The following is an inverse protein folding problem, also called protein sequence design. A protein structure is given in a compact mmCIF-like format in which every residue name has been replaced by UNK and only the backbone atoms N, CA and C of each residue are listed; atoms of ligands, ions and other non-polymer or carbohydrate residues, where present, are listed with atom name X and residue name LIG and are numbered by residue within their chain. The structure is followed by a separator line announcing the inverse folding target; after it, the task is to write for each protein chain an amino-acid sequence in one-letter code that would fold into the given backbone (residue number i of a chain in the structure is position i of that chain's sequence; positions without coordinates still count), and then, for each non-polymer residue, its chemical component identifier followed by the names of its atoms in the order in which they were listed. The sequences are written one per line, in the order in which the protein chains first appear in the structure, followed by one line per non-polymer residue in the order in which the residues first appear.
data_IF_444890186776
#
_entry.id   IF_444890186776
#
_cell.length_a   1.000
_cell.length_b   1.000
_cell.length_c   1.000
_cell.angle_alpha   90.00
_cell.angle_beta   90.00
_cell.angle_gamma   90.00
#
_symmetry.space_group_name_H-M   'P 1'
#
loop_
_entity.id
_entity.type
_entity.pdbx_description
1 polymer ?
#
# COMPACT_ATOMS: atom_id res chain seq x y z
N UNK A 1 -18.64 10.22 16.03
CA UNK A 1 -17.43 9.52 15.49
C UNK A 1 -17.52 9.01 13.99
N UNK A 2 -16.77 9.50 13.58
CA UNK A 2 -16.67 8.83 12.02
C UNK A 2 -15.67 7.60 11.59
N UNK A 3 -16.58 6.93 10.23
CA UNK A 3 -15.76 5.54 10.21
C UNK A 3 -15.08 5.46 9.02
N UNK A 4 -13.98 5.17 8.76
CA UNK A 4 -12.97 5.10 7.71
C UNK A 4 -12.59 3.79 7.36
N UNK A 5 -12.55 3.81 6.08
CA UNK A 5 -12.17 2.36 5.47
C UNK A 5 -10.41 2.62 4.72
N UNK A 6 -9.44 1.94 5.06
CA UNK A 6 -8.01 2.23 4.68
C UNK A 6 -8.17 0.72 3.81
N UNK A 7 -7.70 0.72 2.36
CA UNK A 7 -7.29 -0.30 1.70
C UNK A 7 -6.21 0.08 1.08
N UNK A 8 -4.57 -1.17 1.04
CA UNK A 8 -3.74 -1.19 0.71
C UNK A 8 -3.13 -2.23 0.00
N UNK A 9 -3.17 -1.47 -1.67
CA UNK A 9 -2.47 -2.61 -2.42
C UNK A 9 -1.49 -2.53 -2.39
N UNK A 10 -0.27 -3.90 -2.63
CA UNK A 10 1.29 -4.05 -2.04
C UNK A 10 1.64 -4.97 -3.48
N UNK A 11 2.93 -4.28 -3.56
CA UNK A 11 3.16 -4.96 -4.96
C UNK A 11 3.53 -6.61 -4.37
N UNK A 12 3.31 -7.51 -5.30
CA UNK A 12 3.90 -8.99 -4.93
C UNK A 12 5.09 -9.32 -4.82
N UNK A 13 5.90 -8.77 -5.21
CA UNK A 13 7.59 -9.03 -4.84
C UNK A 13 7.94 -8.05 -3.37
N UNK A 14 6.85 -7.36 -2.87
CA UNK A 14 7.17 -6.45 -1.41
C UNK A 14 6.47 -7.85 -0.47
N UNK A 15 6.06 -8.76 -0.74
CA UNK A 15 4.80 -9.48 0.50
C UNK A 15 5.27 -9.25 1.53
N UNK A 16 6.74 -9.91 1.71
CA UNK A 16 7.05 -9.89 2.84
C UNK A 16 7.28 -8.76 3.92
N UNK A 17 7.28 -7.67 3.17
CA UNK A 17 7.39 -6.01 4.34
C UNK A 17 5.66 -5.89 5.08
N UNK A 18 4.70 -6.48 4.21
CA UNK A 18 3.15 -6.33 4.58
C UNK A 18 3.42 -6.50 6.20
N UNK A 19 4.00 -7.50 6.66
CA UNK A 19 3.47 -7.65 8.42
C UNK A 19 3.94 -7.11 8.75
N UNK A 20 4.83 -6.15 8.63
CA UNK A 20 5.87 -5.20 9.53
C UNK A 20 5.11 -3.46 9.28
N UNK A 21 4.39 -3.14 7.87
CA UNK A 21 3.71 -2.16 7.87
C UNK A 21 2.39 -2.54 8.22
N UNK A 22 1.39 -3.33 8.49
CA UNK A 22 0.47 -3.36 9.38
C UNK A 22 0.84 -2.96 10.90
N UNK A 23 1.84 -3.55 11.18
CA UNK A 23 2.01 -3.26 13.04
C UNK A 23 2.42 -1.86 13.05
N UNK A 24 3.44 -1.04 11.90
CA UNK A 24 3.45 0.36 11.89
C UNK A 24 2.44 1.11 11.81
N UNK A 25 1.45 0.97 10.89
CA UNK A 25 0.07 1.45 10.81
C UNK A 25 -0.72 1.27 12.08
N UNK A 26 -0.89 0.33 12.41
CA UNK A 26 -1.51 -0.31 13.94
C UNK A 26 -1.40 0.54 14.98
N UNK A 27 0.03 0.91 15.68
CA UNK A 27 0.60 1.45 16.29
C UNK A 27 0.38 3.23 16.19
N UNK A 28 0.48 3.48 14.90
CA UNK A 28 0.26 5.33 14.72
C UNK A 28 -0.90 5.04 14.84
N UNK A 29 -2.25 4.81 14.32
CA UNK A 29 -3.62 4.97 14.81
C UNK A 29 -4.25 4.55 16.00
N UNK A 30 -3.55 4.06 16.63
CA UNK A 30 -4.13 3.78 17.93
C UNK A 30 -2.96 4.49 18.93
N UNK A 31 -2.01 5.23 18.80
CA UNK A 31 -1.62 6.14 19.00
C UNK A 31 -1.93 7.90 18.70
N UNK A 32 -3.03 7.97 17.74
CA UNK A 32 -3.75 8.77 17.74
C UNK A 32 -5.40 8.69 18.18
N UNK A 33 -5.38 7.91 19.44
CA UNK A 33 -6.91 7.75 19.87
C UNK A 33 -7.80 6.91 18.56
N UNK A 34 -7.28 6.48 17.56
CA UNK A 34 -8.26 5.69 16.96
C UNK A 34 -8.15 4.22 17.35
N UNK A 35 -9.63 3.92 16.79
CA UNK A 35 -10.01 2.10 16.78
C UNK A 35 -10.30 1.67 15.55
N UNK A 36 -9.42 0.55 15.71
CA UNK A 36 -9.26 -0.29 14.74
C UNK A 36 -10.60 -1.30 15.02
N UNK A 37 -11.77 -1.38 13.93
CA UNK A 37 -12.68 -1.92 13.92
C UNK A 37 -12.41 -3.17 13.23
N UNK A 38 -12.03 -3.45 12.08
CA UNK A 38 -11.42 -4.92 11.13
C UNK A 38 -10.12 -4.28 10.67
N UNK A 39 -9.36 -5.85 10.69
CA UNK A 39 -8.47 -5.60 9.66
C UNK A 39 -8.39 -6.82 8.99
N UNK A 40 -7.98 -6.57 7.61
CA UNK A 40 -8.42 -8.25 6.50
C UNK A 40 -7.21 -8.02 5.58
N UNK A 41 -6.32 -9.28 5.44
CA UNK A 41 -5.73 -9.74 4.56
C UNK A 41 -6.62 -9.79 3.25
N UNK A 42 -6.27 -9.20 2.24
CA UNK A 42 -7.58 -10.26 0.89
C UNK A 42 -6.39 -10.95 0.20
N UNK A 43 -5.41 -11.14 0.79
CA UNK A 43 -4.00 -12.00 -0.14
C UNK A 43 -4.06 -11.50 -1.81
N UNK A 44 -3.04 -12.75 -2.02
CA UNK A 44 -2.95 -12.32 -3.71
C UNK A 44 -4.24 -12.61 -4.26
N UNK A 45 -4.84 -11.49 -4.48
CA UNK A 45 -6.15 -11.60 -5.96
C UNK A 45 -5.70 -11.08 -7.48
N UNK A 46 -5.72 -11.49 -8.33
CA UNK A 46 -5.72 -11.12 -9.44
C UNK A 46 -6.80 -10.00 -9.61
N UNK A 47 -6.14 -8.93 -10.05
CA UNK A 47 -7.07 -7.41 -10.09
C UNK A 47 -7.57 -8.11 -11.37
N UNK A 48 -8.52 -8.46 -11.82
CA UNK A 48 -9.42 -8.51 -13.21
C UNK A 48 -9.32 -6.60 -13.29
N UNK A 49 -8.94 -6.40 -14.50
CA UNK A 49 -8.64 -4.93 -15.15
C UNK A 49 -7.73 -4.02 -14.63
N UNK A 50 -6.61 -3.80 -15.48
CA UNK A 50 -5.79 -2.57 -16.06
C UNK A 50 -4.68 -2.45 -14.89
N UNK A 51 -3.38 -2.54 -15.63
CA UNK A 51 -2.02 -2.17 -14.99
C UNK A 51 -2.13 -0.85 -14.32
N UNK A 52 -1.97 -0.60 -13.65
CA UNK A 52 -1.78 0.49 -12.73
C UNK A 52 -0.76 1.10 -12.73
N UNK A 53 0.45 0.01 -12.79
CA UNK A 53 1.87 0.83 -12.51
C UNK A 53 3.26 0.75 -14.07
N UNK A 54 2.19 1.97 -15.27
CA UNK A 54 2.80 2.29 -15.47
C UNK A 54 3.79 3.82 -15.33
N UNK A 55 4.80 3.51 -14.25
CA UNK A 55 5.68 4.62 -14.51
C UNK A 55 6.93 4.17 -15.64
N UNK A 56 7.37 5.42 -16.26
CA UNK A 56 8.41 4.95 -17.06
C UNK A 56 9.54 5.43 -16.01
N UNK A 57 10.90 4.57 -15.39
CA UNK A 57 11.95 4.86 -15.78
C UNK A 57 12.23 6.11 -16.45
N UNK A 58 11.97 7.54 -15.61
CA UNK A 58 12.75 8.62 -16.17
C UNK A 58 14.30 8.54 -16.56
N UNK A 59 14.68 7.64 -17.14
CA UNK A 59 16.31 8.04 -17.69
C UNK A 59 15.81 9.28 -18.95
N UNK A 60 15.99 10.07 -18.07
CA UNK A 60 16.27 11.41 -19.07
C UNK A 60 17.95 11.47 -18.71
N UNK A 61 18.52 11.24 -19.89
CA UNK A 61 19.79 11.24 -20.46
C UNK A 61 19.46 12.62 -20.89
N UNK A 62 20.03 13.48 -20.56
CA UNK A 62 20.66 14.91 -21.50
C UNK A 62 21.58 14.49 -22.91
N UNK A 63 21.18 14.45 -23.53
CA UNK A 63 22.00 14.70 -24.21
C UNK A 63 22.32 16.18 -25.19
N UNK A 64 24.04 16.02 -24.56
CA UNK A 64 24.95 17.17 -24.81
C UNK A 64 24.90 17.31 -26.32
N UNK A 65 24.62 17.62 -27.42
CA UNK A 65 25.20 18.29 -27.87
C UNK A 65 24.40 19.12 -29.33
#
# INVERSE_FOLDING_TARGET
MRHYEIVFMVHPDQSEQVPGMIERYTAAITGAEGKIHRLEDWGRRQPGLTPINKLPQSTLRSDER
#
